data_IF_924317034771
#
_entry.id   IF_924317034771
#
_cell.length_a   1.000
_cell.length_b   1.000
_cell.length_c   1.000
_cell.angle_alpha   90.00
_cell.angle_beta   90.00
_cell.angle_gamma   90.00
#
_symmetry.space_group_name_H-M   'P 1'
#
loop_
_entity.id
_entity.type
_entity.pdbx_description
1 polymer ?
#
# COMPACT_ATOMS: atom_id res chain seq x y z
N UNK A 1 -12.39 -0.07 -6.26
CA UNK A 1 -12.98 1.24 -7.01
C UNK A 1 -12.52 2.70 -5.33
N UNK A 2 -11.93 3.88 -5.90
CA UNK A 2 -11.74 5.06 -5.33
C UNK A 2 -11.99 6.18 -5.99
N UNK A 3 -12.60 7.08 -5.37
CA UNK A 3 -12.77 8.24 -6.10
C UNK A 3 -13.07 9.57 -5.16
N UNK A 4 -13.25 10.60 -5.67
CA UNK A 4 -12.72 12.16 -4.19
C UNK A 4 -13.63 12.86 -5.28
N UNK A 5 -14.78 13.67 -4.84
CA UNK A 5 -15.45 14.99 -5.35
C UNK A 5 -15.68 16.19 -4.30
N UNK A 6 -14.61 17.21 -4.84
CA UNK A 6 -14.83 18.62 -3.74
C UNK A 6 -14.79 19.45 -4.82
N UNK A 7 -16.07 20.17 -5.56
CA UNK A 7 -16.17 20.89 -6.56
C UNK A 7 -15.52 22.34 -5.39
N UNK A 8 -15.23 23.48 -6.48
CA UNK A 8 -14.27 24.37 -5.83
C UNK A 8 -13.16 24.38 -5.11
N UNK A 9 -12.66 22.89 -4.83
CA UNK A 9 -11.33 22.65 -4.10
C UNK A 9 -10.30 21.19 -4.45
N UNK A 10 -10.74 20.65 -5.47
CA UNK A 10 -10.42 19.66 -5.94
C UNK A 10 -10.62 19.64 -7.51
N UNK A 11 -9.37 20.23 -8.04
CA UNK A 11 -9.55 19.75 -9.88
C UNK A 11 -10.71 18.89 -9.98
N UNK A 12 -11.51 18.82 -10.92
CA UNK A 12 -12.43 17.39 -11.32
C UNK A 12 -11.89 17.19 -12.77
N UNK A 13 -12.58 16.17 -13.07
CA UNK A 13 -12.17 15.41 -14.60
C UNK A 13 -10.91 14.81 -14.51
N UNK A 14 -10.25 14.80 -13.61
CA UNK A 14 -8.92 13.97 -13.30
C UNK A 14 -8.92 12.65 -13.21
N UNK A 15 -8.02 11.82 -14.00
CA UNK A 15 -7.33 10.51 -13.73
C UNK A 15 -6.19 10.59 -12.86
N UNK A 16 -5.91 10.11 -11.72
CA UNK A 16 -4.95 9.60 -11.43
C UNK A 16 -4.33 8.49 -10.83
N UNK A 17 -3.19 7.75 -11.30
CA UNK A 17 -2.47 6.65 -11.31
C UNK A 17 -1.99 6.81 -9.92
N UNK A 18 -1.13 7.45 -9.45
CA UNK A 18 -0.76 7.55 -8.49
C UNK A 18 -1.01 6.39 -7.42
N UNK A 19 -0.42 5.73 -6.33
CA UNK A 19 -1.11 4.68 -5.05
C UNK A 19 -1.42 5.57 -4.22
N UNK A 20 -2.69 4.89 -3.47
CA UNK A 20 -3.99 5.15 -2.22
C UNK A 20 -4.08 4.06 -1.76
N UNK A 21 -4.32 4.23 -0.63
CA UNK A 21 -4.83 3.09 0.23
C UNK A 21 -5.75 4.17 1.15
N UNK A 22 -6.60 3.11 1.61
CA UNK A 22 -7.86 3.50 2.06
C UNK A 22 -7.76 3.93 3.63
N UNK A 23 -6.77 4.18 4.27
CA UNK A 23 -6.11 4.18 5.40
C UNK A 23 -5.66 6.34 5.57
N UNK A 24 -5.89 6.11 4.22
CA UNK A 24 -5.48 7.64 3.90
C UNK A 24 -6.52 8.56 4.09
N UNK A 25 -7.96 7.60 4.26
CA UNK A 25 -9.15 8.57 4.41
C UNK A 25 -9.18 9.37 5.54
N UNK A 26 -8.66 8.72 6.67
CA UNK A 26 -8.70 9.05 7.84
C UNK A 26 -8.21 10.67 8.24
N UNK A 27 -6.93 10.78 8.09
CA UNK A 27 -5.79 12.10 7.87
C UNK A 27 -6.48 13.13 7.05
N UNK A 28 -7.12 12.41 5.76
CA UNK A 28 -7.54 13.91 4.75
C UNK A 28 -8.64 14.33 5.39
N UNK A 29 -9.38 13.31 5.78
CA UNK A 29 -11.03 14.11 6.32
C UNK A 29 -10.72 14.86 7.38
N UNK A 30 -10.05 14.57 8.48
CA UNK A 30 -9.54 15.12 9.48
C UNK A 30 -8.81 16.88 9.02
N UNK A 31 -7.95 16.37 8.33
CA UNK A 31 -7.33 17.98 7.86
C UNK A 31 -8.85 18.77 6.63
N UNK A 32 -9.47 18.25 5.95
CA UNK A 32 -10.57 18.75 5.17
C UNK A 32 -11.51 19.44 6.42
N UNK A 33 -11.79 18.67 7.67
CA UNK A 33 -12.41 19.54 8.63
C UNK A 33 -11.79 20.64 9.50
N UNK A 34 -10.82 20.87 9.04
CA UNK A 34 -9.96 21.68 9.02
C UNK A 34 -9.54 21.17 10.99
N UNK A 35 -9.30 19.55 11.21
CA UNK A 35 -8.34 19.31 11.86
C UNK A 35 -6.80 18.95 12.10
N UNK A 36 -5.77 19.18 12.44
CA UNK A 36 -4.69 18.51 12.21
C UNK A 36 -4.08 17.32 12.85
N UNK A 37 -5.21 16.83 13.72
CA UNK A 37 -4.65 15.68 14.87
C UNK A 37 -5.38 14.42 14.61
N UNK A 38 -3.94 13.63 14.33
CA UNK A 38 -4.19 12.25 13.98
C UNK A 38 -3.64 11.26 14.74
N UNK A 39 -4.30 10.18 15.18
CA UNK A 39 -3.68 9.28 16.43
C UNK A 39 -2.01 8.95 15.74
N UNK A 40 -1.67 9.04 17.23
CA UNK A 40 -0.23 9.35 17.26
C UNK A 40 0.57 7.86 16.22
N UNK A 41 -0.22 6.69 16.28
CA UNK A 41 -0.03 5.29 15.50
C UNK A 41 -0.88 5.10 14.61
N UNK A 42 -0.87 5.42 13.40
CA UNK A 42 -1.38 5.55 11.91
C UNK A 42 -0.49 5.28 10.72
N UNK A 43 -0.95 4.32 9.70
CA UNK A 43 -0.14 4.58 8.33
C UNK A 43 -0.78 5.33 7.01
N UNK A 44 -1.92 5.81 7.24
CA UNK A 44 -2.53 6.85 6.22
C UNK A 44 -1.61 8.18 6.35
N UNK A 45 -1.65 8.83 4.76
CA UNK A 45 -1.41 9.90 4.50
C UNK A 45 -2.35 11.19 4.28
N UNK A 46 -1.99 11.97 4.50
CA UNK A 46 -3.01 13.58 3.98
C UNK A 46 -2.83 14.14 2.44
N UNK A 47 -4.42 13.27 2.03
CA UNK A 47 -3.66 13.88 0.70
C UNK A 47 -4.46 14.69 -0.09
N UNK A 48 -4.64 15.67 0.99
CA UNK A 48 -5.03 16.99 0.36
C UNK A 48 -3.98 17.91 -0.09
N UNK A 49 -2.80 18.13 -0.12
CA UNK A 49 -2.23 18.61 -0.76
C UNK A 49 -2.29 18.20 -2.16
N UNK A 50 -1.48 16.99 -2.06
CA UNK A 50 -1.49 16.53 -3.84
C UNK A 50 -2.84 16.55 -4.46
N UNK A 51 -4.03 16.08 -4.08
CA UNK A 51 -5.15 16.08 -4.83
C UNK A 51 -5.42 17.95 -4.77
N UNK A 52 -5.34 18.95 -4.50
CA UNK A 52 -5.36 20.38 -4.81
C UNK A 52 -4.18 20.48 -5.82
N UNK A 53 -2.96 19.40 -5.88
CA UNK A 53 -1.89 19.74 -7.12
C UNK A 53 -0.74 20.54 -6.48
N UNK A 54 -0.93 20.70 -5.52
CA UNK A 54 0.27 21.64 -4.49
C UNK A 54 1.51 20.61 -4.26
N UNK A 55 1.45 19.53 -4.29
CA UNK A 55 2.19 19.07 -3.70
C UNK A 55 2.44 17.55 -4.79
N UNK A 56 3.18 16.50 -4.63
CA UNK A 56 3.12 15.13 -5.21
C UNK A 56 2.51 14.20 -4.01
N UNK A 57 2.39 12.93 -4.59
CA UNK A 57 1.46 12.19 -3.66
C UNK A 57 2.74 11.90 -2.74
N UNK A 58 2.12 11.66 -1.58
CA UNK A 58 2.48 11.29 -0.37
C UNK A 58 3.03 10.14 0.17
N UNK A 59 2.43 8.77 -0.75
CA UNK A 59 2.82 6.97 -1.13
C UNK A 59 3.77 6.77 -1.92
N UNK A 60 4.82 6.66 -1.14
CA UNK A 60 5.48 6.00 -2.16
C UNK A 60 5.84 4.47 -1.99
N UNK A 61 5.40 3.82 -0.61
CA UNK A 61 5.30 2.58 -0.42
C UNK A 61 4.06 2.39 -0.19
N UNK A 62 3.52 1.72 0.19
CA UNK A 62 2.11 0.70 0.11
C UNK A 62 2.73 -0.12 1.29
N UNK A 63 1.45 -1.08 2.08
CA UNK A 63 2.20 -1.77 2.89
C UNK A 63 0.49 -2.80 3.19
N UNK A 64 0.64 -3.68 3.29
CA UNK A 64 -0.75 -5.13 3.35
C UNK A 64 -0.35 -6.13 4.45
N UNK A 65 -1.47 -6.01 5.29
CA UNK A 65 -1.31 -7.41 6.56
C UNK A 65 -2.68 -8.30 6.58
N UNK A 66 -2.35 -9.23 5.95
CA UNK A 66 -3.62 -9.45 6.32
C UNK A 66 -3.85 -11.05 7.21
N UNK A 67 -4.16 -11.04 8.82
CA UNK A 67 -3.96 -11.89 10.08
C UNK A 67 -2.47 -12.20 10.42
N UNK A 68 -1.82 -11.04 10.06
CA UNK A 68 -0.08 -11.38 10.12
C UNK A 68 0.72 -12.29 9.24
N UNK A 69 0.32 -13.51 8.45
CA UNK A 69 0.90 -14.08 8.31
C UNK A 69 1.14 -14.01 6.43
N UNK A 70 -0.26 -13.27 6.16
CA UNK A 70 0.10 -12.48 4.37
C UNK A 70 0.05 -11.31 4.94
N UNK A 71 1.70 -10.66 3.95
CA UNK A 71 1.89 -9.18 3.87
C UNK A 71 2.33 -9.15 2.35
N UNK A 72 2.39 -8.13 2.09
CA UNK A 72 2.55 -7.42 0.75
C UNK A 72 2.92 -6.05 1.11
N UNK A 73 4.25 -5.59 0.68
CA UNK A 73 4.19 -3.81 0.05
C UNK A 73 4.64 -3.69 -1.50
N UNK A 74 3.99 -2.67 -1.90
CA UNK A 74 4.27 -1.91 -3.19
C UNK A 74 4.83 -0.90 -3.69
N UNK A 75 6.10 -0.76 -3.71
CA UNK A 75 6.97 0.49 -4.21
C UNK A 75 6.97 0.93 -5.40
N UNK A 76 5.87 2.12 -5.78
CA UNK A 76 5.84 2.42 -7.28
C UNK A 76 5.57 1.65 -7.86
N UNK A 77 5.87 0.62 -9.08
CA UNK A 77 5.58 -0.43 -9.86
C UNK A 77 6.11 -2.31 -9.12
N UNK A 78 6.95 -1.81 -8.26
CA UNK A 78 7.35 -3.37 -7.66
C UNK A 78 6.51 -3.55 -6.77
N UNK A 79 6.49 -5.02 -6.59
CA UNK A 79 5.72 -5.30 -5.24
C UNK A 79 6.00 -6.76 -5.01
N UNK A 80 6.04 -7.24 -3.50
CA UNK A 80 5.89 -8.52 -3.12
C UNK A 80 5.09 -8.59 -2.44
N UNK A 81 4.84 -9.97 -2.58
CA UNK A 81 3.34 -10.58 -2.26
C UNK A 81 4.09 -12.16 -1.39
N UNK A 82 3.54 -12.04 0.48
CA UNK A 82 3.96 -13.45 1.18
C UNK A 82 2.81 -13.50 1.24
N UNK A 83 2.45 -14.89 0.71
CA UNK A 83 1.08 -15.56 0.59
C UNK A 83 1.19 -16.67 2.42
N UNK A 84 1.94 -16.79 2.65
CA UNK A 84 1.88 -17.91 3.76
C UNK A 84 2.08 -19.25 3.39
N UNK A 85 1.33 -19.81 2.75
CA UNK A 85 1.06 -21.02 1.93
C UNK A 85 0.93 -20.66 0.34
N UNK A 86 1.10 -21.55 -0.56
CA UNK A 86 1.30 -21.67 -1.81
C UNK A 86 -0.62 -21.64 -2.10
N UNK A 87 -0.99 -20.83 -3.23
CA UNK A 87 -2.21 -20.19 -3.64
C UNK A 87 -2.05 -20.36 -5.20
N UNK A 88 -3.71 -20.67 -5.63
CA UNK A 88 -3.84 -20.77 -7.35
C UNK A 88 -4.60 -19.72 -7.69
N UNK A 89 -4.04 -18.85 -8.83
CA UNK A 89 -4.79 -17.82 -9.25
C UNK A 89 -6.19 -18.32 -10.12
N UNK A 90 -7.23 -17.89 -10.51
CA UNK A 90 -8.30 -17.78 -10.87
C UNK A 90 -8.20 -18.64 -12.15
N UNK A 91 -7.28 -18.55 -13.16
CA UNK A 91 -7.23 -19.91 -14.44
C UNK A 91 -6.33 -21.29 -13.63
N UNK A 92 -5.89 -21.05 -12.79
CA UNK A 92 -5.38 -22.47 -12.12
C UNK A 92 -3.94 -22.65 -11.49
N UNK A 93 -3.06 -21.50 -12.24
CA UNK A 93 -1.52 -20.96 -12.23
C UNK A 93 -1.15 -21.09 -10.67
N UNK A 94 0.13 -22.09 -10.43
CA UNK A 94 0.21 -21.90 -8.95
C UNK A 94 1.07 -20.88 -8.83
N UNK A 95 0.49 -20.05 -7.77
CA UNK A 95 1.19 -18.77 -7.39
C UNK A 95 2.17 -19.58 -5.71
N UNK A 96 3.49 -19.05 -5.98
CA UNK A 96 4.46 -19.92 -4.85
C UNK A 96 3.88 -18.38 -3.56
N UNK A 97 4.47 -19.01 -2.17
CA UNK A 97 4.57 -18.76 -1.12
C UNK A 97 5.19 -17.11 -1.54
N UNK A 98 5.94 -16.96 -1.89
CA UNK A 98 6.69 -15.66 -1.99
C UNK A 98 6.41 -15.18 -3.37
N UNK A 99 5.92 -13.94 -3.78
CA UNK A 99 5.95 -13.55 -5.42
C UNK A 99 6.35 -12.14 -5.58
N UNK A 100 7.15 -11.96 -6.56
CA UNK A 100 7.86 -10.71 -6.71
C UNK A 100 7.34 -10.04 -7.75
N UNK A 101 7.09 -9.26 -8.12
CA UNK A 101 5.99 -8.27 -9.70
C UNK A 101 6.44 -6.89 -9.74
N UNK A 102 6.61 -6.59 -10.99
CA UNK A 102 6.71 -5.58 -11.48
C UNK A 102 5.78 -5.25 -12.29
N UNK A 103 4.65 -4.71 -11.70
CA UNK A 103 3.08 -3.96 -12.29
C UNK A 103 3.18 -3.48 -13.59
N UNK A 104 4.16 -2.58 -13.67
CA UNK A 104 5.21 -2.09 -15.09
C UNK A 104 4.64 -3.02 -16.33
N UNK A 105 4.90 -4.47 -16.42
CA UNK A 105 5.40 -5.03 -17.11
C UNK A 105 4.70 -6.35 -16.82
N UNK A 106 3.75 -6.66 -15.68
CA UNK A 106 2.73 -7.42 -15.21
C UNK A 106 1.88 -7.52 -14.53
N UNK A 107 1.33 -6.50 -15.12
CA UNK A 107 -0.10 -5.47 -14.14
C UNK A 107 -1.40 -6.61 -13.78
N UNK A 108 -1.09 -8.02 -14.32
CA UNK A 108 -1.81 -9.32 -13.75
C UNK A 108 -1.26 -10.37 -12.59
N UNK A 109 -0.11 -9.84 -12.18
CA UNK A 109 0.82 -10.31 -11.41
C UNK A 109 0.65 -12.13 -11.24
N UNK A 110 1.84 -12.39 -12.55
CA UNK A 110 1.87 -13.71 -12.92
C UNK A 110 3.05 -14.17 -12.39
N UNK A 111 2.96 -15.28 -11.77
CA UNK A 111 4.09 -15.86 -11.04
C UNK A 111 5.00 -16.57 -11.90
N UNK A 112 6.11 -17.31 -11.59
CA UNK A 112 7.09 -18.29 -12.64
C UNK A 112 7.90 -16.93 -13.72
N UNK A 113 8.10 -17.14 -14.88
CA UNK A 113 8.82 -16.55 -15.74
C UNK A 113 8.56 -15.21 -15.69
N UNK A 114 7.10 -14.85 -15.20
CA UNK A 114 6.91 -13.47 -15.59
C UNK A 114 7.02 -12.44 -13.97
N UNK A 115 7.44 -13.35 -13.02
CA UNK A 115 8.40 -12.48 -11.72
C UNK A 115 8.93 -11.82 -11.95
N UNK A 116 9.53 -10.57 -11.14
CA UNK A 116 10.45 -10.30 -11.08
C UNK A 116 11.92 -10.88 -10.94
N UNK A 117 12.53 -10.78 -11.62
CA UNK A 117 13.81 -11.37 -11.90
C UNK A 117 15.15 -10.62 -11.12
N UNK A 118 15.27 -9.00 -10.97
CA UNK A 118 16.31 -8.95 -10.26
C UNK A 118 16.23 -8.97 -8.61
N UNK A 119 17.49 -9.90 -8.64
CA UNK A 119 17.58 -9.64 -7.31
C UNK A 119 17.62 -8.77 -5.71
N UNK A 120 18.53 -7.90 -6.53
CA UNK A 120 18.33 -6.61 -5.83
C UNK A 120 16.89 -6.00 -5.30
N UNK A 121 16.09 -6.04 -5.97
CA UNK A 121 15.12 -5.19 -6.33
C UNK A 121 14.26 -6.37 -5.08
N UNK A 122 14.45 -7.99 -5.32
CA UNK A 122 13.66 -8.83 -4.61
C UNK A 122 14.13 -8.03 -3.38
N UNK A 123 15.46 -8.55 -2.53
CA UNK A 123 16.16 -7.76 -1.76
C UNK A 123 16.04 -6.04 -0.75
N UNK A 124 15.51 -5.28 -1.55
CA UNK A 124 14.98 -4.16 -1.38
C UNK A 124 13.67 -4.31 -1.11
N UNK A 125 12.70 -4.79 -1.90
CA UNK A 125 11.08 -5.38 -1.11
C UNK A 125 11.71 -5.79 0.44
N UNK A 126 11.89 -6.89 0.26
CA UNK A 126 11.97 -8.06 1.19
C UNK A 126 12.69 -7.26 2.67
N UNK A 127 13.34 -6.91 2.78
CA UNK A 127 14.18 -5.63 3.90
C UNK A 127 13.16 -4.74 4.45
N UNK A 128 12.24 -3.78 3.19
CA UNK A 128 11.67 -3.10 3.40
C UNK A 128 9.81 -3.54 4.45
N UNK A 129 9.58 -4.66 3.82
CA UNK A 129 8.27 -5.13 4.01
C UNK A 129 8.82 -5.85 5.84
N UNK A 130 9.89 -6.75 5.59
CA UNK A 130 10.34 -6.88 7.22
C UNK A 130 10.43 -5.94 8.03
N UNK A 131 11.54 -4.72 8.05
CA UNK A 131 11.16 -3.53 8.77
C UNK A 131 9.54 -3.11 9.11
N UNK A 132 8.82 -2.80 8.46
CA UNK A 132 7.33 -2.96 8.20
C UNK A 132 6.61 -3.80 9.33
N UNK A 133 6.94 -4.75 8.83
CA UNK A 133 6.63 -6.17 9.71
C UNK A 133 6.79 -5.57 11.40
N UNK A 134 8.19 -5.65 11.41
CA UNK A 134 8.83 -5.21 12.95
C UNK A 134 7.73 -3.66 13.42
N UNK A 135 8.17 -3.15 12.90
CA UNK A 135 7.29 -1.95 13.02
C UNK A 135 5.72 -2.10 13.94
N UNK A 136 5.22 -2.76 13.09
CA UNK A 136 3.61 -3.08 12.93
C UNK A 136 3.43 -4.13 14.63
N UNK A 137 4.29 -5.14 14.69
CA UNK A 137 4.47 -5.25 16.07
C UNK A 137 4.79 -4.91 16.99
N UNK A 138 5.74 -3.96 16.92
CA UNK A 138 5.75 -2.90 18.29
C UNK A 138 4.65 -2.00 18.48
N UNK A 139 3.77 -1.60 17.42
CA UNK A 139 2.98 -0.76 17.49
C UNK A 139 1.48 -1.58 18.25
N UNK A 140 1.71 -2.71 17.72
CA UNK A 140 0.62 -3.70 18.48
C UNK A 140 0.78 -3.54 19.90
N UNK A 141 2.03 -3.22 20.27
CA UNK A 141 2.45 -3.80 22.07
C UNK A 141 1.86 -2.13 22.73
N UNK A 142 1.27 -1.18 21.84
CA UNK A 142 1.60 0.09 22.24
C UNK A 142 -0.20 0.41 22.70
N UNK A 143 -1.01 -0.19 21.48
CA UNK A 143 -2.51 -0.33 20.82
C UNK A 143 -2.72 -0.76 22.20
N UNK A 144 -3.52 -0.47 23.06
CA UNK A 144 -4.27 -1.54 24.03
C UNK A 144 -5.79 -1.47 23.27
N UNK A 145 -6.11 -2.92 23.27
CA UNK A 145 -7.13 -3.84 23.12
C UNK A 145 -8.71 -3.18 23.63
N UNK A 146 -9.61 -2.36 23.00
CA UNK A 146 -10.53 -1.61 23.80
C UNK A 146 -11.49 -3.02 23.69
N UNK A 147 -11.34 -4.08 25.05
CA UNK A 147 -12.36 -4.90 25.33
C UNK A 147 -13.42 -4.38 25.65
#
# INVERSE_FOLDING_TARGET
PFMVSWPGTIPGGKVVNDPVISLDILPTSLAAAGEGTVPEIHDGKNLLPWLKGKAKCPNDELYWSWRGEFNAIRRGTLKEVRNGKPVKAIDGTPIPKHNFVDLATNPTELAGKKALQSPEKQVMLSRKLDAWIEKVKKDATILTPIH
#
